data_IF_141799819670
#
_entry.id   IF_141799819670
#
_cell.length_a   1.000
_cell.length_b   1.000
_cell.length_c   1.000
_cell.angle_alpha   90.00
_cell.angle_beta   90.00
_cell.angle_gamma   90.00
#
_symmetry.space_group_name_H-M   'P 1'
#
loop_
_entity.id
_entity.type
_entity.pdbx_description
1 polymer ?
#
# COMPACT_ATOMS: atom_id res chain seq x y z
N UNK A 1 -19.67 -9.74 22.87
CA UNK A 1 -18.71 -8.94 23.00
C UNK A 1 -18.52 -9.05 24.57
N UNK A 2 -17.40 -8.31 24.59
CA UNK A 2 -16.45 -8.49 26.06
C UNK A 2 -17.40 -7.51 27.14
N UNK A 3 -18.66 -7.04 27.18
CA UNK A 3 -19.20 -6.55 28.23
C UNK A 3 -18.42 -5.41 28.43
N UNK A 4 -17.86 -4.18 27.92
CA UNK A 4 -17.23 -3.08 28.37
C UNK A 4 -18.06 -1.80 27.37
N UNK A 5 -18.96 -2.20 26.65
CA UNK A 5 -20.14 -1.34 26.52
C UNK A 5 -20.96 -0.83 27.65
N UNK A 6 -21.45 0.25 27.93
CA UNK A 6 -22.42 0.25 29.08
C UNK A 6 -23.98 0.19 29.13
N UNK A 7 -23.93 -0.19 27.58
CA UNK A 7 -25.62 -0.52 27.00
C UNK A 7 -25.73 -2.12 26.78
N UNK A 8 -24.41 -2.74 27.30
CA UNK A 8 -24.95 -4.37 26.82
C UNK A 8 -25.18 -4.97 28.17
N UNK A 9 -25.73 -6.27 28.39
CA UNK A 9 -25.65 -6.85 29.43
C UNK A 9 -24.68 -7.95 28.60
N UNK A 10 -23.90 -8.21 30.19
CA UNK A 10 -22.81 -8.93 29.78
C UNK A 10 -23.05 -10.57 29.86
N UNK A 11 -24.43 -10.99 30.19
CA UNK A 11 -24.32 -12.17 30.10
C UNK A 11 -25.57 -12.49 29.01
N UNK A 12 -25.77 -11.63 27.96
CA UNK A 12 -26.87 -12.28 27.18
C UNK A 12 -25.67 -12.17 26.18
N UNK A 13 -25.42 -13.80 25.21
CA UNK A 13 -24.98 -14.45 24.38
C UNK A 13 -25.50 -14.24 22.81
N UNK A 14 -25.49 -13.24 21.82
CA UNK A 14 -26.27 -13.41 20.79
C UNK A 14 -24.89 -14.45 19.59
N UNK A 15 -26.01 -15.55 18.76
CA UNK A 15 -25.13 -15.62 17.65
C UNK A 15 -25.53 -14.61 16.29
N UNK A 16 -24.19 -13.70 16.21
CA UNK A 16 -24.44 -13.19 14.45
C UNK A 16 -23.54 -13.65 13.40
N UNK A 17 -24.66 -13.52 12.46
CA UNK A 17 -24.49 -14.36 11.17
C UNK A 17 -23.46 -12.36 10.45
N UNK A 18 -21.72 -12.98 10.60
CA UNK A 18 -20.85 -12.16 10.49
C UNK A 18 -20.86 -12.11 9.07
N UNK A 19 -20.99 -12.86 7.94
CA UNK A 19 -20.69 -12.79 6.90
C UNK A 19 -21.71 -12.49 6.03
N UNK A 20 -23.39 -12.72 6.48
CA UNK A 20 -24.18 -11.53 6.28
C UNK A 20 -24.24 -10.29 6.57
N UNK A 21 -23.80 -9.93 7.70
CA UNK A 21 -23.14 -8.47 8.18
C UNK A 21 -22.36 -7.63 6.91
N UNK A 22 -21.41 -8.32 6.44
CA UNK A 22 -20.35 -7.90 5.33
C UNK A 22 -21.23 -7.75 4.39
N UNK A 23 -22.19 -8.88 3.67
CA UNK A 23 -21.97 -8.62 2.47
C UNK A 23 -23.50 -7.56 2.39
N UNK A 24 -24.00 -7.45 3.25
CA UNK A 24 -25.19 -6.37 3.71
C UNK A 24 -24.16 -4.89 3.70
N UNK A 25 -23.29 -4.62 4.19
CA UNK A 25 -22.24 -3.76 4.03
C UNK A 25 -21.20 -3.11 2.99
N UNK A 26 -21.37 -4.17 2.60
CA UNK A 26 -20.34 -4.05 1.07
C UNK A 26 -20.76 -3.63 0.10
N UNK A 27 -20.02 -2.31 -0.33
CA UNK A 27 -20.26 -1.22 -1.25
C UNK A 27 -18.96 -0.74 -1.85
N UNK A 28 -18.70 -0.46 -3.16
CA UNK A 28 -17.73 0.01 -4.12
C UNK A 28 -16.74 1.05 -2.89
N UNK A 29 -16.04 1.20 -2.68
CA UNK A 29 -15.05 2.26 -1.86
C UNK A 29 -15.37 3.47 -2.19
N UNK A 30 -15.40 4.50 -0.60
CA UNK A 30 -15.70 5.71 -0.94
C UNK A 30 -14.77 6.15 -0.83
N UNK A 31 -14.16 7.43 -1.46
CA UNK A 31 -13.46 7.91 -1.59
C UNK A 31 -13.67 9.50 -0.47
N UNK A 32 -12.28 9.47 0.50
CA UNK A 32 -12.29 10.30 1.42
C UNK A 32 -11.17 11.49 1.26
N UNK A 33 -11.39 12.84 1.73
CA UNK A 33 -9.93 13.74 1.35
C UNK A 33 -9.16 14.56 2.43
N UNK A 34 -9.83 13.93 3.85
CA UNK A 34 -9.21 14.62 4.67
C UNK A 34 -9.52 13.61 5.68
N UNK A 35 -8.89 13.79 7.26
CA UNK A 35 -9.82 13.21 8.61
C UNK A 35 -11.08 13.93 9.08
N UNK A 36 -11.69 14.97 8.72
CA UNK A 36 -13.17 14.84 8.87
C UNK A 36 -14.04 14.48 7.99
N UNK A 37 -13.67 14.26 6.64
CA UNK A 37 -14.45 13.08 5.81
C UNK A 37 -14.20 11.57 6.74
N UNK A 38 -13.14 11.64 6.73
CA UNK A 38 -12.92 9.98 8.00
C UNK A 38 -13.77 9.52 8.45
N UNK A 39 -13.89 10.47 9.39
CA UNK A 39 -15.02 11.03 10.53
C UNK A 39 -16.33 10.80 10.40
N UNK A 40 -16.95 11.52 9.62
CA UNK A 40 -17.72 11.35 9.08
C UNK A 40 -18.56 9.94 8.39
N UNK A 41 -17.51 9.66 7.73
CA UNK A 41 -17.94 8.43 7.11
C UNK A 41 -17.91 7.22 7.91
N UNK A 42 -16.92 7.14 8.98
CA UNK A 42 -16.74 6.27 10.65
C UNK A 42 -18.54 6.53 10.97
N UNK A 43 -18.67 7.53 11.36
CA UNK A 43 -20.39 7.53 12.19
C UNK A 43 -21.04 6.73 11.76
N UNK A 44 -21.41 7.05 10.30
CA UNK A 44 -22.00 6.42 8.96
C UNK A 44 -21.60 5.23 8.55
N UNK A 45 -20.65 4.64 8.84
CA UNK A 45 -20.48 3.20 8.64
C UNK A 45 -20.57 2.63 10.24
N UNK A 46 -20.50 3.48 10.90
CA UNK A 46 -20.45 2.63 12.66
C UNK A 46 -22.62 2.73 13.07
N UNK A 47 -23.14 3.56 12.54
CA UNK A 47 -24.68 3.60 12.05
C UNK A 47 -25.35 2.12 11.81
N UNK A 48 -24.48 1.90 10.57
CA UNK A 48 -25.18 0.79 9.46
C UNK A 48 -24.72 -0.24 10.11
N UNK A 49 -23.72 -0.43 10.64
CA UNK A 49 -23.19 -1.74 11.13
C UNK A 49 -23.98 -1.91 12.68
N UNK A 50 -24.36 -0.76 13.47
CA UNK A 50 -25.52 -0.77 14.77
C UNK A 50 -26.38 -1.92 13.91
N UNK A 51 -27.30 -0.99 12.76
CA UNK A 51 -28.65 -1.11 12.74
C UNK A 51 -28.51 -3.31 11.92
N UNK A 52 -27.44 -3.62 11.41
CA UNK A 52 -27.10 -4.91 10.91
C UNK A 52 -27.30 -5.91 12.14
N UNK A 53 -26.45 -5.59 12.89
CA UNK A 53 -25.98 -5.96 14.28
C UNK A 53 -27.40 -6.24 14.90
N UNK A 54 -28.44 -5.13 14.77
CA UNK A 54 -29.70 -5.04 15.90
C UNK A 54 -30.28 -5.91 14.85
N UNK A 55 -30.65 -5.68 13.52
CA UNK A 55 -31.48 -6.97 12.76
C UNK A 55 -31.00 -8.44 13.38
N UNK A 56 -29.71 -8.63 13.42
CA UNK A 56 -29.17 -10.33 13.51
C UNK A 56 -29.64 -10.56 15.08
N UNK A 57 -29.37 -9.67 16.30
CA UNK A 57 -28.93 -9.96 17.73
C UNK A 57 -30.65 -10.17 18.18
N UNK A 58 -31.83 -9.56 17.37
CA UNK A 58 -32.68 -8.61 17.92
C UNK A 58 -33.62 -9.68 17.00
N UNK A 59 -33.75 -10.12 15.79
CA UNK A 59 -34.51 -10.95 14.66
C UNK A 59 -35.62 -9.82 14.17
N UNK A 60 -35.00 -8.16 14.00
CA UNK A 60 -35.58 -6.70 13.83
C UNK A 60 -35.91 -6.43 12.16
N UNK A 61 -36.94 -6.15 11.58
CA UNK A 61 -36.99 -5.70 10.63
C UNK A 61 -35.41 -4.38 10.48
N UNK A 62 -35.13 -3.89 9.50
CA UNK A 62 -34.35 -2.62 8.75
C UNK A 62 -34.78 -1.77 9.56
N UNK A 63 -36.49 -1.10 9.17
CA UNK A 63 -37.11 0.17 9.55
C UNK A 63 -37.09 0.04 10.90
N UNK A 64 -37.11 -1.30 11.88
CA UNK A 64 -37.74 -1.49 13.09
C UNK A 64 -35.94 -1.21 13.89
N UNK A 65 -34.94 -1.86 13.41
CA UNK A 65 -33.25 -1.67 13.48
C UNK A 65 -32.68 0.09 13.56
N UNK A 66 -33.69 0.43 12.37
CA UNK A 66 -33.50 2.05 12.45
C UNK A 66 -34.05 2.77 13.42
N UNK A 67 -34.91 2.30 13.63
CA UNK A 67 -35.62 3.40 15.15
C UNK A 67 -35.25 2.65 16.01
N UNK A 68 -35.00 1.39 16.52
CA UNK A 68 -34.03 1.26 17.78
C UNK A 68 -32.59 2.41 17.81
N UNK A 69 -31.89 2.52 16.49
CA UNK A 69 -30.52 3.52 16.85
C UNK A 69 -31.58 5.00 16.71
N UNK A 70 -32.75 5.67 16.13
CA UNK A 70 -32.75 6.78 16.17
C UNK A 70 -33.36 6.98 17.95
N UNK A 71 -33.53 5.87 18.32
CA UNK A 71 -33.65 6.11 20.05
C UNK A 71 -32.88 6.16 20.65
N UNK A 72 -31.69 5.69 20.38
CA UNK A 72 -30.43 5.67 21.25
C UNK A 72 -30.03 6.73 21.77
N UNK A 73 -29.59 7.17 22.81
CA UNK A 73 -29.30 8.32 23.32
C UNK A 73 -28.20 8.86 22.78
N UNK A 74 -27.67 9.90 22.88
CA UNK A 74 -26.49 10.78 22.29
C UNK A 74 -24.91 10.44 23.01
N UNK A 75 -25.37 10.12 24.44
CA UNK A 75 -24.05 9.70 25.32
C UNK A 75 -23.87 7.64 24.99
N UNK A 76 -24.87 7.50 24.48
CA UNK A 76 -24.76 6.06 24.36
C UNK A 76 -24.25 5.79 22.51
N UNK A 77 -24.98 6.51 21.47
CA UNK A 77 -24.76 6.58 20.14
C UNK A 77 -22.53 7.08 20.40
N UNK A 78 -22.02 8.45 21.50
CA UNK A 78 -20.65 8.57 21.34
C UNK A 78 -20.14 7.71 21.72
N UNK A 79 -20.59 6.74 22.96
CA UNK A 79 -19.96 5.38 23.64
C UNK A 79 -19.93 4.48 22.29
N UNK A 80 -21.05 4.09 21.40
CA UNK A 80 -20.41 3.43 20.12
C UNK A 80 -19.49 3.75 19.21
N UNK A 81 -19.29 5.44 18.76
CA UNK A 81 -18.25 5.78 18.03
C UNK A 81 -17.08 5.82 18.56
N UNK A 82 -16.85 5.54 19.70
CA UNK A 82 -15.55 5.36 20.65
C UNK A 82 -15.07 4.00 20.86
N UNK A 83 -16.09 3.04 21.04
CA UNK A 83 -15.69 1.72 20.73
C UNK A 83 -15.14 1.24 19.21
N UNK A 84 -16.06 1.70 18.19
CA UNK A 84 -15.42 1.53 17.13
C UNK A 84 -14.17 1.99 16.41
N UNK A 85 -14.46 3.61 17.23
CA UNK A 85 -12.68 4.26 16.75
C UNK A 85 -11.63 3.60 17.61
N UNK A 86 -12.01 3.18 18.77
CA UNK A 86 -10.78 1.99 19.26
C UNK A 86 -10.58 0.73 19.29
N UNK A 87 -11.29 -0.21 18.32
CA UNK A 87 -11.31 -1.30 18.01
C UNK A 87 -9.97 -1.42 16.95
N UNK A 88 -8.99 -2.44 17.34
CA UNK A 88 -8.03 -2.54 16.26
C UNK A 88 -7.67 -2.40 14.84
N UNK A 89 -9.14 -3.07 14.54
CA UNK A 89 -9.33 -2.82 13.17
C UNK A 89 -8.99 -0.96 12.02
N UNK A 90 -10.42 -0.72 12.73
CA UNK A 90 -10.39 0.64 13.01
C UNK A 90 -9.22 1.70 13.14
N UNK A 91 -8.52 1.21 14.62
CA UNK A 91 -7.96 2.40 14.89
C UNK A 91 -6.57 1.91 14.15
N UNK A 92 -5.99 1.30 13.23
CA UNK A 92 -5.19 0.72 12.57
C UNK A 92 -5.50 1.60 10.79
N UNK A 93 -6.59 1.43 10.36
CA UNK A 93 -6.84 2.43 9.38
C UNK A 93 -6.88 4.07 9.34
N UNK A 94 -7.39 4.35 10.76
CA UNK A 94 -7.27 5.89 11.20
C UNK A 94 -6.25 6.59 10.87
N UNK A 95 -5.01 5.19 11.88
CA UNK A 95 -3.35 5.98 11.58
C UNK A 95 -3.18 6.21 10.70
N UNK A 96 -3.31 5.25 9.09
CA UNK A 96 -2.85 4.59 8.39
C UNK A 96 -3.31 5.84 7.24
N UNK A 97 -4.36 6.85 7.95
CA UNK A 97 -5.17 7.73 7.14
C UNK A 97 -4.62 8.51 7.32
N UNK A 98 -4.60 9.02 8.61
CA UNK A 98 -3.60 9.79 9.18
C UNK A 98 -2.21 10.39 8.99
N UNK A 99 -1.50 8.90 8.89
CA UNK A 99 -0.39 9.09 8.05
C UNK A 99 -0.23 9.48 6.56
N UNK A 100 -1.24 9.39 5.59
CA UNK A 100 -1.31 9.14 4.46
C UNK A 100 -1.68 10.58 4.02
N UNK A 101 -2.55 11.80 4.47
CA UNK A 101 -3.17 12.98 5.26
C UNK A 101 -1.49 13.45 4.94
N UNK A 102 -1.48 13.75 6.44
CA UNK A 102 -0.16 14.05 6.49
C UNK A 102 0.96 14.56 5.67
N UNK A 103 1.70 13.18 5.11
CA UNK A 103 2.58 12.98 3.84
C UNK A 103 2.25 13.79 2.82
N UNK A 104 1.01 14.06 2.49
CA UNK A 104 0.84 14.88 1.65
C UNK A 104 -0.25 14.42 0.58
N UNK A 105 -0.82 13.07 0.56
CA UNK A 105 -1.88 11.98 0.15
C UNK A 105 -2.81 13.68 0.11
N UNK A 106 -4.14 12.84 -0.97
CA UNK A 106 -5.03 13.94 -1.16
C UNK A 106 -6.36 13.34 -1.22
N UNK A 107 -6.43 11.83 -1.70
CA UNK A 107 -7.76 11.28 -1.54
C UNK A 107 -7.40 9.56 -1.18
N UNK A 108 -7.85 8.84 -0.58
CA UNK A 108 -8.26 7.95 -0.31
C UNK A 108 -9.72 6.99 -0.35
N UNK A 109 -9.65 5.95 -1.21
CA UNK A 109 -10.52 4.99 -0.94
C UNK A 109 -10.52 3.84 -0.14
N UNK A 110 -11.88 3.90 0.80
CA UNK A 110 -11.87 2.97 2.24
C UNK A 110 -12.95 1.88 1.59
N UNK A 111 -12.65 0.70 2.42
CA UNK A 111 -13.42 -0.09 2.50
C UNK A 111 -12.98 -1.09 3.76
N UNK A 112 -14.01 -1.76 4.36
CA UNK A 112 -13.42 -2.68 5.69
C UNK A 112 -14.46 -4.20 5.47
N UNK A 113 -13.19 -5.26 6.04
CA UNK A 113 -13.33 -6.78 5.51
C UNK A 113 -13.93 -6.86 7.77
N UNK A 114 -15.04 -7.12 7.65
CA UNK A 114 -15.74 -7.96 8.99
C UNK A 114 -15.07 -9.20 8.77
N UNK A 115 -14.75 -9.59 9.94
CA UNK A 115 -14.44 -10.97 10.20
C UNK A 115 -14.18 -11.39 11.18
N UNK A 116 -15.33 -12.68 11.96
CA UNK A 116 -15.29 -13.33 13.01
C UNK A 116 -13.94 -13.78 13.69
N UNK A 117 -13.79 -13.99 14.76
CA UNK A 117 -12.26 -14.13 15.14
C UNK A 117 -12.26 -15.59 15.16
N UNK A 118 -11.00 -15.68 14.57
CA UNK A 118 -10.38 -16.80 14.11
C UNK A 118 -10.89 -17.36 13.46
N UNK A 119 -11.39 -17.00 12.04
CA UNK A 119 -11.88 -17.37 11.07
C UNK A 119 -11.06 -16.56 9.46
N UNK A 120 -10.63 -17.48 8.49
CA UNK A 120 -10.33 -17.03 7.70
C UNK A 120 -10.50 -15.47 7.18
N UNK A 121 -11.72 -14.75 7.35
CA UNK A 121 -12.45 -13.49 7.01
C UNK A 121 -13.35 -13.86 5.74
N UNK A 122 -13.38 -12.82 5.20
CA UNK A 122 -14.26 -12.80 4.11
C UNK A 122 -13.48 -13.59 2.42
N UNK A 123 -14.16 -13.70 1.96
CA UNK A 123 -13.20 -14.31 -0.07
C UNK A 123 -12.74 -13.16 -0.14
N UNK A 124 -11.54 -12.92 0.05
CA UNK A 124 -10.35 -11.40 0.10
C UNK A 124 -10.33 -11.14 -1.47
N UNK A 125 -10.40 -12.36 -2.44
CA UNK A 125 -10.57 -11.69 -4.31
C UNK A 125 -11.90 -11.14 -4.27
N UNK A 126 -12.93 -11.51 -3.67
CA UNK A 126 -14.49 -11.37 -4.56
C UNK A 126 -14.38 -9.70 -3.32
N UNK A 127 -14.14 -9.55 -2.08
CA UNK A 127 -14.44 -8.33 -1.32
C UNK A 127 -13.42 -7.24 -2.01
N UNK A 128 -12.22 -7.21 -2.88
CA UNK A 128 -11.36 -6.51 -3.39
C UNK A 128 -12.22 -6.23 -5.02
N UNK A 129 -12.59 -7.06 -5.62
CA UNK A 129 -13.94 -6.70 -6.83
C UNK A 129 -14.61 -5.78 -6.47
N UNK A 130 -15.30 -6.18 -5.50
CA UNK A 130 -17.04 -5.46 -5.22
C UNK A 130 -16.56 -3.78 -4.53
N UNK A 131 -15.19 -4.02 -3.78
CA UNK A 131 -14.61 -2.74 -3.59
C UNK A 131 -14.04 -1.46 -4.32
N UNK A 132 -13.58 -1.96 -5.49
CA UNK A 132 -12.67 -1.20 -6.30
C UNK A 132 -12.75 -1.57 -7.74
N UNK A 133 -13.17 -2.67 -8.59
CA UNK A 133 -13.66 -2.52 -10.07
C UNK A 133 -14.49 -1.24 -10.09
N UNK A 134 -15.20 -0.55 -9.19
CA UNK A 134 -15.90 0.75 -9.53
C UNK A 134 -15.53 1.93 -9.19
N UNK A 135 -14.22 1.70 -8.55
CA UNK A 135 -13.18 2.74 -8.11
C UNK A 135 -12.38 3.30 -8.84
N UNK A 136 -12.78 3.47 -10.50
CA UNK A 136 -11.48 3.57 -11.36
C UNK A 136 -10.93 4.35 -11.02
N UNK A 137 -10.26 5.50 -10.01
CA UNK A 137 -9.12 6.70 -9.86
C UNK A 137 -8.29 5.60 -8.47
N UNK A 138 -8.26 5.10 -8.14
CA UNK A 138 -7.66 3.99 -7.06
C UNK A 138 -6.53 3.88 -8.10
N UNK A 139 -4.85 4.25 -7.48
CA UNK A 139 -4.10 3.61 -8.32
C UNK A 139 -2.90 2.87 -7.43
N UNK A 140 -3.01 3.00 -5.92
CA UNK A 140 -2.61 2.22 -5.21
C UNK A 140 -3.12 1.32 -3.90
N UNK A 141 -3.08 0.23 -3.46
CA UNK A 141 -3.56 -0.22 -2.72
C UNK A 141 -2.56 -0.24 -1.33
N UNK A 142 -3.11 -0.82 -0.28
CA UNK A 142 -2.82 -0.63 1.09
C UNK A 142 -3.61 -1.58 2.15
N UNK A 143 -3.32 -2.21 2.63
CA UNK A 143 -4.02 -3.13 4.08
C UNK A 143 -3.31 -3.11 5.07
N UNK A 144 -3.43 -2.04 5.70
CA UNK A 144 -2.40 -1.85 6.98
C UNK A 144 -2.46 -2.15 8.32
N UNK A 145 -1.56 -3.66 8.36
CA UNK A 145 -1.36 -4.02 9.53
C UNK A 145 -2.47 -5.45 9.24
N UNK A 146 -2.98 -6.13 8.30
CA UNK A 146 -3.20 -7.36 8.36
C UNK A 146 -2.36 -7.91 7.58
N UNK A 147 -2.52 -9.25 7.85
CA UNK A 147 -1.60 -10.79 7.99
C UNK A 147 -1.51 -11.25 6.37
N UNK A 148 -0.40 -11.49 6.27
CA UNK A 148 0.21 -11.82 4.90
C UNK A 148 -0.59 -12.49 3.77
N UNK A 149 -1.93 -13.47 4.27
CA UNK A 149 -3.08 -13.56 3.27
C UNK A 149 -4.12 -12.04 2.57
N UNK A 150 -3.84 -11.04 3.29
CA UNK A 150 -4.77 -10.19 2.84
C UNK A 150 -3.24 -9.83 2.39
N UNK A 151 -2.07 -9.67 2.81
CA UNK A 151 -1.04 -8.45 1.45
C UNK A 151 -1.06 -9.53 0.19
N UNK A 152 -1.05 -10.61 0.09
CA UNK A 152 -0.92 -11.74 -1.07
C UNK A 152 -2.13 -11.19 -1.81
N UNK A 153 -3.02 -11.11 -1.09
CA UNK A 153 -4.55 -10.72 -2.16
C UNK A 153 -4.56 -9.29 -2.80
N UNK A 154 -4.05 -8.01 -1.88
CA UNK A 154 -3.99 -6.97 -2.31
C UNK A 154 -3.03 -7.04 -3.67
N UNK A 155 -2.03 -8.03 -3.49
CA UNK A 155 -0.85 -7.80 -4.27
C UNK A 155 -1.33 -8.71 -5.49
N UNK A 156 -2.32 -9.58 -5.44
CA UNK A 156 -2.68 -10.48 -6.71
C UNK A 156 -4.05 -9.77 -7.25
N UNK A 157 -4.63 -8.95 -6.48
CA UNK A 157 -5.45 -8.32 -7.32
C UNK A 157 -4.73 -6.50 -7.61
N UNK A 158 -3.92 -6.18 -7.60
CA UNK A 158 -2.79 -5.31 -8.08
C UNK A 158 -2.27 -5.23 -9.50
N UNK A 159 -1.67 -7.31 -9.57
CA UNK A 159 -0.91 -7.78 -10.77
C UNK A 159 -2.46 -7.95 -11.53
N UNK A 160 -1.67 -8.83 -12.53
CA UNK A 160 -2.37 -9.30 -13.83
C UNK A 160 -3.90 -10.04 -13.95
N UNK A 161 -3.64 -10.80 -12.28
CA UNK A 161 -4.53 -11.64 -11.96
C UNK A 161 -5.89 -10.92 -11.18
N UNK A 162 -6.05 -9.68 -10.97
CA UNK A 162 -7.31 -9.03 -10.90
C UNK A 162 -6.77 -7.68 -11.88
N UNK A 163 -7.13 -6.40 -11.09
CA UNK A 163 -7.06 -5.12 -12.47
C UNK A 163 -5.72 -4.70 -13.11
N UNK A 164 -4.43 -5.04 -12.96
CA UNK A 164 -3.35 -4.87 -13.51
C UNK A 164 -2.85 -3.92 -13.65
N UNK A 165 -3.89 -2.53 -12.67
CA UNK A 165 -2.89 -0.75 -13.52
C UNK A 165 -3.25 -0.19 -11.86
N UNK A 166 -2.63 -1.71 -10.57
CA UNK A 166 -2.42 -1.07 -9.46
C UNK A 166 -1.78 -1.03 -8.86
N UNK A 167 -0.45 -0.26 -7.95
CA UNK A 167 0.29 -0.75 -6.83
C UNK A 167 0.17 -1.20 -5.38
N UNK A 168 0.69 -1.92 -5.07
CA UNK A 168 0.96 -2.73 -3.43
C UNK A 168 1.61 -2.09 -2.84
N UNK A 169 1.38 -1.43 -1.86
CA UNK A 169 1.64 -0.94 -0.51
C UNK A 169 1.87 -1.68 0.41
N UNK A 170 2.70 -2.73 0.56
CA UNK A 170 3.13 -4.10 1.66
C UNK A 170 3.81 -3.72 2.32
N UNK A 171 3.81 -4.59 3.58
CA UNK A 171 4.35 -4.01 4.76
C UNK A 171 4.81 -5.32 5.63
N UNK A 172 6.50 -5.77 6.03
CA UNK A 172 6.81 -6.42 6.24
C UNK A 172 6.02 -6.86 8.19
N UNK A 173 6.33 -8.06 8.02
CA UNK A 173 5.30 -8.45 10.05
C UNK A 173 6.23 -7.22 10.79
N UNK A 174 5.24 -6.45 11.50
CA UNK A 174 6.21 -5.92 12.68
C UNK A 174 7.48 -6.25 13.34
N UNK A 175 7.64 -7.95 13.63
CA UNK A 175 8.68 -8.41 14.40
C UNK A 175 9.41 -8.94 13.70
N UNK A 176 10.18 -8.71 12.47
CA UNK A 176 10.55 -9.67 11.52
C UNK A 176 12.00 -9.43 11.74
N UNK A 177 12.46 -9.00 12.06
CA UNK A 177 13.65 -8.91 13.17
C UNK A 177 13.89 -8.87 14.90
N UNK A 178 13.15 -9.96 14.90
CA UNK A 178 13.24 -9.77 16.33
C UNK A 178 13.17 -11.67 16.52
N UNK A 179 14.16 -11.90 17.83
CA UNK A 179 13.71 -13.33 18.54
C UNK A 179 12.68 -14.11 18.62
N UNK A 180 12.47 -15.19 18.22
CA UNK A 180 11.29 -16.00 19.20
C UNK A 180 10.95 -15.51 20.24
N UNK A 181 10.03 -15.51 21.25
CA UNK A 181 10.53 -15.28 22.29
C UNK A 181 10.26 -16.47 22.92
N UNK A 182 10.94 -16.80 24.14
CA UNK A 182 11.10 -17.74 25.32
C UNK A 182 9.49 -18.73 25.65
N UNK A 183 9.10 -19.73 24.87
CA UNK A 183 7.72 -20.28 25.07
C UNK A 183 6.78 -20.46 24.51
N UNK A 184 7.25 -19.38 23.30
CA UNK A 184 5.87 -19.55 22.04
C UNK A 184 6.27 -19.84 20.83
N UNK A 185 5.38 -20.85 20.51
CA UNK A 185 5.78 -21.60 18.91
C UNK A 185 5.17 -20.81 17.82
N UNK A 186 6.08 -20.50 17.36
CA UNK A 186 5.78 -19.65 16.20
C UNK A 186 5.44 -20.16 14.48
N UNK A 187 4.48 -19.37 13.86
CA UNK A 187 4.84 -20.06 12.44
C UNK A 187 5.06 -19.84 11.62
N UNK A 188 6.12 -20.29 10.68
CA UNK A 188 6.63 -20.04 9.74
C UNK A 188 6.55 -18.43 9.15
N UNK A 189 5.94 -17.54 9.43
CA UNK A 189 5.42 -16.26 9.25
C UNK A 189 6.11 -14.93 10.29
N UNK A 190 6.28 -15.65 10.89
CA UNK A 190 7.02 -15.04 12.57
C UNK A 190 5.87 -13.60 13.39
N UNK A 191 4.91 -14.58 13.93
CA UNK A 191 4.04 -13.79 14.76
C UNK A 191 2.41 -13.96 14.29
N UNK A 192 2.30 -14.44 13.59
CA UNK A 192 0.68 -15.33 13.67
C UNK A 192 0.08 -16.20 14.25
N UNK A 193 -1.36 -16.42 14.92
CA UNK A 193 -1.37 -18.03 15.00
C UNK A 193 -1.82 -18.00 13.07
N UNK A 194 -2.03 -18.95 12.76
CA UNK A 194 -2.86 -19.41 11.37
C UNK A 194 -4.36 -19.04 11.44
N UNK A 195 -4.51 -18.32 10.20
CA UNK A 195 -5.35 -18.15 9.65
C UNK A 195 -6.02 -16.78 10.48
N UNK A 196 -5.01 -15.98 11.70
CA UNK A 196 -5.42 -14.53 11.85
C UNK A 196 -4.46 -13.46 11.82
N UNK A 197 -5.15 -12.06 11.94
CA UNK A 197 -4.66 -10.93 11.60
C UNK A 197 -3.51 -10.80 12.58
N UNK A 198 -1.73 -10.12 12.00
CA UNK A 198 -0.58 -10.15 12.80
C UNK A 198 -0.58 -9.88 14.00
N UNK A 199 -1.96 -9.69 14.53
CA UNK A 199 -1.54 -9.60 16.17
C UNK A 199 -3.50 -9.66 16.51
N UNK A 200 -3.99 -10.94 17.18
CA UNK A 200 -4.82 -11.00 17.21
C UNK A 200 -4.55 -11.98 19.08
N UNK A 201 -3.27 -11.68 19.31
CA UNK A 201 -3.08 -11.52 20.76
C UNK A 201 -2.99 -10.10 20.63
N UNK A 202 -4.42 -9.49 21.78
CA UNK A 202 -4.77 -8.54 22.31
C UNK A 202 -3.43 -8.20 23.45
N UNK A 203 -3.01 -7.30 22.76
CA UNK A 203 -2.13 -6.97 23.64
C UNK A 203 -3.37 -5.76 24.13
N UNK A 204 -3.48 -6.13 24.99
CA UNK A 204 -4.42 -4.81 25.51
C UNK A 204 -4.47 -3.41 25.90
N UNK A 205 -4.69 -2.81 24.96
CA UNK A 205 -4.79 -1.46 24.72
C UNK A 205 -2.95 -0.82 24.74
N UNK A 206 -2.38 -1.61 24.03
CA UNK A 206 -0.49 -1.04 23.91
C UNK A 206 -0.27 0.02 25.06
N UNK A 207 -0.36 -0.43 26.54
CA UNK A 207 -0.17 0.48 27.53
C UNK A 207 1.36 0.85 27.13
N UNK A 208 1.90 1.73 26.66
CA UNK A 208 3.37 2.16 26.70
C UNK A 208 4.29 1.11 25.96
N UNK A 209 5.10 2.59 25.02
CA UNK A 209 6.11 1.55 24.03
C UNK A 209 7.35 0.59 25.01
N UNK A 210 6.74 0.00 25.97
CA UNK A 210 7.91 -1.09 26.53
C UNK A 210 8.93 -2.23 25.36
N UNK A 211 9.91 -1.26 24.40
CA UNK A 211 10.55 -2.28 23.64
C UNK A 211 11.52 -3.00 24.42
N UNK A 212 11.39 -4.14 24.70
CA UNK A 212 12.92 -4.83 24.73
C UNK A 212 12.93 -5.72 23.60
N UNK A 213 12.93 -5.35 22.39
CA UNK A 213 12.87 -6.52 21.23
C UNK A 213 14.16 -7.10 21.47
N UNK A 214 13.78 -8.56 21.41
CA UNK A 214 15.28 -9.49 21.29
C UNK A 214 16.07 -9.45 19.96
N UNK A 215 16.60 -8.49 19.59
CA UNK A 215 17.60 -8.45 18.19
C UNK A 215 17.98 -10.00 17.53
N UNK A 216 17.36 -10.19 15.99
CA UNK A 216 18.27 -11.97 15.81
C UNK A 216 19.44 -10.63 14.99
N UNK A 217 20.88 -11.22 15.36
CA UNK A 217 21.95 -10.66 14.49
C UNK A 217 22.31 -11.82 13.34
N UNK A 218 21.44 -12.32 12.89
CA UNK A 218 21.62 -13.90 11.97
C UNK A 218 21.09 -13.82 10.76
N UNK A 219 21.01 -12.93 10.10
CA UNK A 219 20.40 -12.12 8.58
C UNK A 219 20.49 -12.59 7.50
N UNK A 220 21.79 -12.97 7.29
CA UNK A 220 22.28 -13.76 6.05
C UNK A 220 22.00 -14.94 5.92
N UNK A 221 21.69 -15.68 6.39
CA UNK A 221 21.37 -17.53 6.41
C UNK A 221 19.58 -17.43 6.26
N UNK A 222 18.90 -16.29 6.89
CA UNK A 222 17.45 -16.39 7.35
C UNK A 222 16.10 -16.67 6.04
N UNK A 223 16.40 -17.52 6.05
CA UNK A 223 15.18 -18.43 4.75
C UNK A 223 13.88 -17.52 5.19
N UNK A 224 13.38 -17.31 6.22
CA UNK A 224 12.30 -16.94 6.88
C UNK A 224 12.09 -15.80 5.85
N UNK A 225 12.98 -14.54 6.07
CA UNK A 225 12.86 -13.32 5.40
C UNK A 225 12.84 -13.47 4.29
N UNK A 226 13.14 -14.44 3.37
CA UNK A 226 12.51 -14.10 1.99
C UNK A 226 10.85 -14.35 1.59
N UNK A 227 10.25 -15.10 3.22
CA UNK A 227 9.07 -15.58 2.69
C UNK A 227 7.82 -14.57 3.95
N UNK A 228 8.95 -13.49 4.08
CA UNK A 228 7.79 -12.72 5.41
C UNK A 228 7.26 -11.90 4.16
N UNK A 229 7.05 -11.79 3.49
CA UNK A 229 6.29 -10.66 2.54
C UNK A 229 5.74 -11.43 0.59
N UNK A 230 4.69 -11.38 0.40
CA UNK A 230 4.41 -11.75 -0.93
C UNK A 230 5.17 -11.05 -1.98
N UNK A 231 5.49 -12.18 -2.64
CA UNK A 231 6.18 -11.80 -4.34
C UNK A 231 5.51 -12.03 -5.00
N UNK A 232 6.52 -11.32 -6.83
CA UNK A 232 5.34 -11.45 -7.84
C UNK A 232 6.56 -11.23 -8.57
N UNK A 233 6.50 -11.71 -10.14
CA UNK A 233 7.32 -11.76 -11.25
C UNK A 233 7.92 -10.42 -11.38
N UNK A 234 6.59 -9.33 -11.77
CA UNK A 234 7.31 -7.76 -12.24
C UNK A 234 6.77 -6.81 -11.48
N UNK A 235 7.09 -7.00 -10.09
CA UNK A 235 7.08 -6.25 -9.06
C UNK A 235 5.46 -4.90 -9.01
N UNK A 236 4.27 -5.66 -8.63
CA UNK A 236 3.11 -4.94 -8.50
C UNK A 236 2.94 -4.25 -7.74
N UNK A 237 3.91 -4.44 -6.38
CA UNK A 237 4.12 -4.20 -5.07
C UNK A 237 5.90 -3.68 -4.30
N UNK A 238 5.40 -3.19 -3.24
CA UNK A 238 6.33 -2.75 -2.32
C UNK A 238 6.40 -3.14 -1.19
N UNK A 239 7.68 -3.50 -0.05
CA UNK A 239 6.85 -3.81 1.39
C UNK A 239 8.13 -2.93 2.34
N UNK A 240 7.74 -2.23 3.02
CA UNK A 240 8.13 -1.28 4.08
C UNK A 240 7.99 -1.89 5.78
N UNK A 241 9.24 -1.74 6.11
CA UNK A 241 9.24 -1.71 7.46
C UNK A 241 10.58 -0.84 7.83
N UNK A 242 10.82 -0.57 9.84
CA UNK A 242 9.85 -1.43 10.52
C UNK A 242 8.51 -0.40 10.56
N UNK A 243 7.65 -0.95 11.25
CA UNK A 243 6.65 -0.22 12.10
C UNK A 243 7.18 1.33 12.59
N UNK A 244 5.94 1.93 12.60
CA UNK A 244 6.50 3.20 13.56
C UNK A 244 5.62 3.78 14.58
N UNK A 245 6.49 4.83 15.99
CA UNK A 245 5.54 5.12 16.69
C UNK A 245 4.94 6.10 16.18
N UNK A 246 3.70 6.90 16.58
CA UNK A 246 3.26 7.95 16.37
C UNK A 246 2.13 8.15 17.38
N UNK A 247 1.83 9.42 17.36
CA UNK A 247 0.78 9.94 18.28
C UNK A 247 -0.79 9.37 18.36
N UNK A 248 -1.31 9.02 19.67
CA UNK A 248 -2.18 8.57 19.69
C UNK A 248 -3.39 9.41 19.73
N UNK A 249 -4.39 9.06 18.77
CA UNK A 249 -5.44 9.99 18.40
C UNK A 249 -6.95 9.90 19.37
N UNK A 250 -6.30 8.77 20.01
CA UNK A 250 -7.36 8.32 20.92
C UNK A 250 -6.86 8.22 22.51
N UNK A 251 -6.07 9.11 22.59
CA UNK A 251 -5.30 9.35 24.00
C UNK A 251 -6.26 9.82 25.07
N UNK A 252 -6.18 8.75 26.22
CA UNK A 252 -6.51 9.54 27.39
C UNK A 252 -6.11 9.73 28.33
N UNK A 253 -4.61 9.89 28.54
CA UNK A 253 -3.83 10.08 29.40
C UNK A 253 -2.37 10.50 29.06
N UNK A 254 -1.41 11.00 29.90
CA UNK A 254 -0.21 11.42 28.93
C UNK A 254 0.94 9.70 29.34
N UNK A 255 0.53 8.75 29.27
CA UNK A 255 1.12 7.74 29.58
C UNK A 255 0.61 6.62 28.35
N UNK A 256 -0.16 6.56 27.47
CA UNK A 256 -0.44 6.58 26.00
C UNK A 256 -0.64 7.25 25.25
N UNK A 257 -0.07 8.13 24.85
CA UNK A 257 0.68 8.99 23.93
C UNK A 257 0.67 8.99 22.51
N UNK A 258 1.26 7.89 22.70
CA UNK A 258 2.04 6.91 21.45
C UNK A 258 1.68 5.72 21.12
N UNK A 259 1.12 4.95 19.88
CA UNK A 259 1.25 4.13 19.57
C UNK A 259 1.82 3.58 18.46
N UNK A 260 2.01 2.18 17.77
CA UNK A 260 2.84 1.72 17.04
C UNK A 260 1.20 1.65 15.74
N UNK A 261 2.40 1.98 14.70
CA UNK A 261 1.05 2.17 13.36
C UNK A 261 1.83 1.53 12.49
N UNK A 262 1.15 1.04 11.40
CA UNK A 262 1.51 0.33 9.70
C UNK A 262 2.37 0.93 9.21
N UNK A 263 3.29 0.83 8.85
CA UNK A 263 4.33 2.06 8.05
C UNK A 263 3.32 2.02 6.19
N UNK A 264 2.13 1.11 5.84
CA UNK A 264 1.78 1.72 4.45
C UNK A 264 0.73 3.00 4.43
N UNK A 265 0.39 3.01 4.96
CA UNK A 265 -0.72 4.85 4.88
C UNK A 265 0.21 6.17 4.42
N UNK A 266 1.45 5.74 5.35
CA UNK A 266 2.29 6.93 5.58
C UNK A 266 2.75 7.45 4.28
N UNK A 267 3.69 5.77 4.02
CA UNK A 267 4.46 5.50 2.63
C UNK A 267 3.34 5.86 1.48
N UNK A 268 2.23 5.71 1.43
CA UNK A 268 1.14 5.75 0.44
C UNK A 268 1.12 7.44 -0.07
N UNK A 269 1.67 7.98 1.41
CA UNK A 269 1.20 9.54 1.36
C UNK A 269 2.48 10.09 0.68
N UNK A 270 3.48 9.95 1.32
CA UNK A 270 4.86 9.82 0.87
C UNK A 270 4.89 9.93 -0.95
N UNK A 271 4.41 8.96 -1.26
CA UNK A 271 4.64 8.66 -2.93
C UNK A 271 3.70 9.46 -3.86
N UNK A 272 2.41 9.68 -3.23
CA UNK A 272 1.52 10.74 -3.96
C UNK A 272 2.31 11.68 -3.80
N UNK A 273 2.84 12.73 -2.63
CA UNK A 273 3.71 13.73 -2.87
C UNK A 273 4.58 13.46 -3.77
N UNK A 274 5.85 12.81 -3.80
CA UNK A 274 6.85 13.05 -4.39
C UNK A 274 6.28 12.99 -5.95
N UNK A 275 4.83 12.05 -6.17
CA UNK A 275 4.70 11.88 -7.63
C UNK A 275 3.79 13.77 -8.18
N UNK A 276 3.62 14.16 -6.89
CA UNK A 276 3.03 15.64 -7.53
C UNK A 276 3.92 16.67 -7.25
N UNK A 277 5.18 16.80 -6.79
CA UNK A 277 6.10 17.36 -6.38
C UNK A 277 6.82 18.21 -7.55
N UNK A 278 7.01 19.85 -7.24
CA UNK A 278 8.33 19.60 -9.01
C UNK A 278 9.89 19.37 -8.93
N UNK A 279 9.66 18.65 -9.82
CA UNK A 279 10.85 18.16 -10.23
C UNK A 279 10.62 16.32 -9.67
N UNK A 280 9.68 16.07 -9.57
CA UNK A 280 8.65 14.58 -8.99
C UNK A 280 8.17 14.02 -10.72
N UNK A 281 7.13 12.95 -10.28
CA UNK A 281 6.82 12.47 -10.85
C UNK A 281 6.82 10.44 -10.60
N UNK A 282 5.94 9.79 -10.96
CA UNK A 282 6.19 8.65 -11.36
C UNK A 282 7.54 7.89 -11.15
N UNK A 283 8.06 8.20 -12.14
CA UNK A 283 9.32 7.93 -12.45
C UNK A 283 10.48 8.19 -11.24
N UNK A 284 10.06 9.28 -10.28
CA UNK A 284 11.10 9.23 -9.52
C UNK A 284 10.85 8.26 -8.10
N UNK A 285 12.14 7.65 -7.84
CA UNK A 285 11.97 6.71 -6.62
C UNK A 285 11.11 7.35 -5.11
N UNK A 286 10.90 6.81 -4.62
CA UNK A 286 9.99 7.41 -3.46
C UNK A 286 10.94 7.19 -2.14
N UNK A 287 12.03 7.51 -2.37
CA UNK A 287 13.36 7.18 -1.47
C UNK A 287 13.79 8.48 -1.13
N UNK A 288 14.79 8.28 0.14
CA UNK A 288 15.31 9.77 0.78
C UNK A 288 14.21 10.96 1.05
N UNK A 289 13.04 10.60 1.30
CA UNK A 289 11.53 11.56 1.32
C UNK A 289 11.66 11.76 2.59
N UNK A 290 11.53 12.45 3.73
CA UNK A 290 10.94 12.91 4.67
C UNK A 290 9.57 11.68 5.05
N UNK A 291 9.25 11.25 5.90
CA UNK A 291 8.37 10.80 6.56
C UNK A 291 8.14 11.73 7.90
N UNK A 292 6.88 12.40 7.38
CA UNK A 292 6.44 12.89 9.03
C UNK A 292 5.31 12.08 9.50
N UNK A 293 5.14 12.84 10.75
CA UNK A 293 3.70 12.04 11.88
C UNK A 293 4.24 11.04 12.11
N UNK A 294 5.38 10.41 12.45
CA UNK A 294 6.23 9.93 13.36
C UNK A 294 7.22 10.45 14.04
N UNK A 295 7.08 10.08 15.62
CA UNK A 295 7.85 10.26 16.71
C UNK A 295 9.05 9.51 16.78
N UNK A 296 9.16 8.22 16.09
CA UNK A 296 10.23 7.19 16.30
C UNK A 296 9.99 5.74 15.35
N UNK A 297 11.07 4.94 15.27
CA UNK A 297 10.83 3.62 14.62
C UNK A 297 10.78 2.71 15.23
N UNK A 298 9.94 1.83 15.58
CA UNK A 298 10.27 0.59 16.15
C UNK A 298 11.16 -0.47 15.96
N UNK A 299 12.03 -0.28 15.57
CA UNK A 299 13.44 -0.98 15.38
C UNK A 299 14.34 -0.53 14.30
N UNK A 300 15.31 0.55 15.38
CA UNK A 300 16.68 0.98 14.70
C UNK A 300 17.87 -0.18 13.73
N UNK A 301 17.73 0.08 12.54
CA UNK A 301 18.24 -1.01 11.83
C UNK A 301 19.23 -0.57 11.18
N UNK A 302 20.60 -1.01 11.35
CA UNK A 302 21.76 -0.57 10.98
C UNK A 302 22.33 -0.68 8.99
N UNK A 303 22.90 -0.18 8.75
CA UNK A 303 23.33 -0.16 7.12
C UNK A 303 23.90 -1.58 7.02
N UNK A 304 24.71 -2.03 7.57
CA UNK A 304 24.66 -3.47 7.80
C UNK A 304 23.79 -4.56 7.75
N UNK A 305 22.86 -4.52 8.51
CA UNK A 305 21.80 -5.15 8.32
C UNK A 305 20.96 -5.23 7.20
N UNK A 306 20.58 -3.60 7.03
CA UNK A 306 19.63 -3.39 5.75
C UNK A 306 20.51 -3.73 4.24
N UNK A 307 21.82 -3.85 4.67
CA UNK A 307 22.46 -5.17 3.33
C UNK A 307 21.87 -5.55 2.69
N UNK A 308 21.99 -6.72 3.95
CA UNK A 308 21.15 -8.26 3.48
C UNK A 308 20.06 -7.72 3.27
N UNK A 309 18.72 -7.11 3.53
CA UNK A 309 17.21 -6.75 3.40
C UNK A 309 17.38 -6.62 2.27
N UNK A 310 18.04 -5.65 1.59
CA UNK A 310 17.56 -5.36 0.22
C UNK A 310 17.77 -6.33 -0.83
N UNK A 311 18.93 -7.48 -1.08
CA UNK A 311 18.41 -8.18 -1.80
C UNK A 311 17.20 -8.77 -1.71
N UNK A 312 16.48 -9.26 -0.61
CA UNK A 312 15.11 -9.07 -0.31
C UNK A 312 13.98 -8.19 -0.73
N UNK A 313 14.28 -7.55 -1.44
CA UNK A 313 13.40 -5.85 -1.85
C UNK A 313 12.57 -5.41 -0.38
N UNK A 314 13.25 -5.54 1.13
CA UNK A 314 12.80 -4.82 1.61
C UNK A 314 13.09 -3.37 1.82
N UNK A 315 12.02 -2.51 1.80
CA UNK A 315 12.74 -1.35 2.15
C UNK A 315 12.14 -0.81 3.23
N UNK A 316 13.42 0.08 4.02
CA UNK A 316 13.96 -0.13 5.27
C UNK A 316 13.17 1.70 5.23
N UNK A 317 12.61 2.30 6.41
CA UNK A 317 12.38 3.21 7.34
C UNK A 317 13.81 3.61 8.29
N UNK A 318 14.48 4.41 8.32
CA UNK A 318 15.44 5.11 8.66
C UNK A 318 15.71 6.19 9.40
N UNK A 319 15.79 6.41 10.89
CA UNK A 319 15.99 7.64 11.17
C UNK A 319 17.68 7.79 11.01
N UNK A 320 17.71 9.15 10.26
CA UNK A 320 18.69 9.79 9.81
C UNK A 320 19.31 10.73 10.76
N UNK A 321 20.63 10.73 11.39
CA UNK A 321 20.92 12.28 12.09
C UNK A 321 20.84 13.17 11.14
N UNK A 322 20.43 14.18 11.81
CA UNK A 322 20.20 15.62 11.06
C UNK A 322 18.97 15.69 10.35
N UNK A 323 18.45 14.89 9.13
CA UNK A 323 17.26 14.70 8.45
C UNK A 323 16.14 13.95 8.82
N UNK A 324 16.29 13.57 10.19
CA UNK A 324 14.79 12.77 10.69
C UNK A 324 14.35 11.54 9.85
N UNK A 325 13.21 11.06 10.48
CA UNK A 325 13.00 9.84 9.92
C UNK A 325 12.61 9.80 8.41
N UNK A 326 12.98 8.87 7.46
CA UNK A 326 13.15 9.03 5.91
C UNK A 326 13.11 7.42 5.13
N UNK A 327 12.46 7.22 4.77
CA UNK A 327 12.17 6.42 3.61
C UNK A 327 13.29 6.37 3.24
N UNK A 328 14.17 4.68 3.15
CA UNK A 328 15.50 4.47 2.79
C UNK A 328 15.64 3.29 1.60
N UNK A 329 14.26 3.35 0.78
CA UNK A 329 14.85 1.94 0.31
C UNK A 329 13.68 2.38 -0.89
N UNK A 330 13.66 1.65 -2.59
CA UNK A 330 12.77 1.65 -3.49
C UNK A 330 12.71 0.61 -4.49
N UNK A 331 12.73 -0.12 -3.96
CA UNK A 331 12.94 -2.06 -4.10
C UNK A 331 11.21 -2.43 -4.73
N UNK A 332 10.99 -3.13 -5.22
CA UNK A 332 9.68 -3.45 -5.89
C UNK A 332 9.74 -5.14 -4.95
N UNK A 333 8.88 -6.24 -4.95
CA UNK A 333 8.87 -7.49 -4.70
C UNK A 333 8.96 -8.53 -5.34
N UNK A 334 9.21 -7.58 -7.03
CA UNK A 334 9.39 -8.78 -7.67
C UNK A 334 10.47 -10.06 -7.56
N UNK A 335 10.83 -10.90 -8.09
CA UNK A 335 11.74 -11.75 -8.78
C UNK A 335 12.38 -10.96 -10.00
N UNK A 336 11.90 -10.97 -10.77
CA UNK A 336 12.68 -10.35 -12.02
C UNK A 336 13.20 -9.21 -11.72
N UNK A 337 14.58 -9.02 -11.45
CA UNK A 337 15.40 -7.95 -11.63
C UNK A 337 15.36 -6.54 -13.02
N UNK A 338 14.68 -6.77 -13.79
CA UNK A 338 13.92 -5.67 -14.34
C UNK A 338 12.98 -4.94 -13.90
N UNK A 339 12.22 -5.74 -13.06
CA UNK A 339 11.97 -4.92 -12.42
C UNK A 339 11.75 -4.29 -10.96
N UNK A 340 13.01 -4.36 -10.61
CA UNK A 340 13.69 -4.29 -9.15
C UNK A 340 12.88 -3.38 -8.52
N UNK A 341 12.78 -1.99 -9.10
CA UNK A 341 12.46 -0.66 -8.53
C UNK A 341 11.15 -0.02 -9.20
N UNK A 342 10.66 0.72 -7.55
CA UNK A 342 9.49 1.33 -7.90
C UNK A 342 9.38 2.22 -8.74
N UNK A 343 10.10 2.82 -8.53
CA UNK A 343 9.74 4.11 -10.08
C UNK A 343 9.67 3.32 -11.86
N UNK A 344 10.49 2.12 -11.87
CA UNK A 344 10.47 1.68 -13.29
C UNK A 344 8.94 1.06 -13.21
N UNK A 345 8.37 0.03 -12.31
CA UNK A 345 6.96 -0.46 -12.46
C UNK A 345 5.95 0.36 -12.45
N UNK A 346 5.97 1.65 -11.60
CA UNK A 346 4.99 2.60 -11.58
C UNK A 346 5.16 3.56 -12.82
N UNK A 347 6.56 3.99 -13.95
CA UNK A 347 6.25 4.20 -14.86
C UNK A 347 5.22 3.56 -15.61
N UNK A 348 5.61 2.41 -15.83
CA UNK A 348 5.22 1.73 -16.92
C UNK A 348 3.20 1.69 -16.59
N UNK A 349 2.68 1.16 -15.13
CA UNK A 349 1.66 1.31 -14.91
C UNK A 349 1.06 2.39 -15.21
N UNK A 350 1.55 3.36 -15.17
CA UNK A 350 1.06 4.80 -15.49
C UNK A 350 0.84 5.10 -17.17
N UNK A 351 2.10 4.20 -18.03
CA UNK A 351 2.30 4.84 -19.57
C UNK A 351 0.95 3.78 -19.62
N UNK A 352 0.81 2.44 -19.54
CA UNK A 352 -0.35 1.48 -19.50
C UNK A 352 -1.43 1.89 -19.64
N UNK A 353 -1.59 2.64 -18.40
CA UNK A 353 -3.25 3.33 -18.33
C UNK A 353 -3.63 4.43 -19.25
N UNK A 354 -2.57 5.17 -19.01
CA UNK A 354 -2.51 6.50 -20.04
C UNK A 354 -2.88 6.20 -21.53
N UNK A 355 -2.02 5.09 -21.85
CA UNK A 355 -2.28 4.91 -23.47
C UNK A 355 -3.67 4.16 -23.22
N UNK A 356 -3.79 3.12 -22.26
CA UNK A 356 -5.35 2.99 -22.70
C UNK A 356 -6.55 3.49 -22.90
N UNK A 357 -6.42 4.27 -21.58
CA UNK A 357 -7.51 5.86 -21.58
C UNK A 357 -7.58 6.98 -23.27
N UNK A 358 -6.47 6.83 -23.60
CA UNK A 358 -6.02 7.82 -24.75
C UNK A 358 -6.42 6.84 -26.09
N UNK A 359 -6.70 5.90 -25.86
CA UNK A 359 -6.82 5.12 -27.45
C UNK A 359 -8.17 4.62 -26.98
N UNK A 360 -9.41 4.98 -26.38
CA UNK A 360 -10.32 3.61 -26.53
C UNK A 360 -11.19 3.74 -27.37
N UNK A 361 -11.05 5.20 -28.06
CA UNK A 361 -11.90 5.35 -29.42
C UNK A 361 -11.38 4.25 -30.44
N UNK A 362 -10.44 4.15 -30.33
CA UNK A 362 -9.52 3.04 -31.52
C UNK A 362 -10.71 1.62 -31.83
N UNK A 363 -11.85 1.29 -30.49
CA UNK A 363 -12.51 0.04 -30.52
C UNK A 363 -13.74 0.19 -31.77
N UNK A 364 -13.57 -1.30 -32.03
CA UNK A 364 -14.61 -0.91 -33.56
C UNK A 364 -13.96 0.04 -34.70
N UNK A 365 -13.21 0.74 -34.73
CA UNK A 365 -12.88 1.26 -36.21
C UNK A 365 -12.68 0.36 -36.98
N UNK A 366 -12.00 0.52 -38.34
CA UNK A 366 -11.52 -0.55 -39.43
C UNK A 366 -10.45 -0.64 -39.24
N UNK A 367 -9.71 -1.31 -39.58
CA UNK A 367 -8.36 -1.97 -39.05
C UNK A 367 -7.73 -1.45 -40.63
N UNK A 368 -7.49 -0.39 -40.66
CA UNK A 368 -7.07 0.51 -42.30
C UNK A 368 -5.91 1.02 -41.86
N UNK A 369 -5.00 1.61 -43.12
CA UNK A 369 -3.43 2.64 -42.57
C UNK A 369 -3.62 3.62 -41.91
N UNK A 370 -4.81 4.44 -41.83
CA UNK A 370 -4.89 5.61 -41.53
C UNK A 370 -5.46 5.63 -40.06
N UNK A 371 -5.96 4.69 -39.31
CA UNK A 371 -6.71 3.91 -37.89
C UNK A 371 -4.80 3.69 -37.13
N UNK A 372 -4.40 2.90 -38.29
CA UNK A 372 -3.29 2.39 -37.30
C UNK A 372 -2.07 3.78 -37.54
N UNK A 373 -2.08 4.55 -38.32
CA UNK A 373 -1.26 5.69 -38.34
C UNK A 373 -2.20 6.64 -36.98
N UNK A 374 -3.03 7.13 -36.74
CA UNK A 374 -4.06 7.70 -35.75
C UNK A 374 -3.12 7.24 -34.38
N UNK A 375 -3.43 5.71 -34.34
CA UNK A 375 -3.32 5.43 -33.08
C UNK A 375 -1.79 5.42 -32.86
N UNK A 376 -0.60 5.11 -33.48
CA UNK A 376 0.70 5.25 -33.77
C UNK A 376 0.89 6.79 -33.67
N UNK A 377 0.54 8.09 -33.88
CA UNK A 377 0.77 9.46 -33.72
C UNK A 377 0.23 9.52 -31.90
N UNK A 378 -0.64 9.15 -32.05
CA UNK A 378 -1.70 9.31 -30.77
C UNK A 378 -0.34 8.89 -29.12
N UNK A 379 -0.10 7.40 -29.39
CA UNK A 379 1.02 7.45 -28.66
C UNK A 379 1.74 8.01 -28.77
N UNK A 380 2.42 8.51 -29.71
CA UNK A 380 4.34 8.90 -29.75
C UNK A 380 4.33 10.08 -29.26
N UNK A 381 3.22 11.65 -29.16
CA UNK A 381 2.86 12.54 -28.90
C UNK A 381 3.15 12.40 -27.46
N UNK A 382 2.30 11.43 -26.62
CA UNK A 382 2.33 11.57 -25.24
C UNK A 382 3.78 10.93 -24.65
N UNK A 383 4.36 10.02 -25.53
CA UNK A 383 5.47 9.38 -25.18
C UNK A 383 6.40 10.11 -25.28
N UNK A 384 6.21 11.58 -26.33
CA UNK A 384 7.70 12.42 -26.77
C UNK A 384 6.97 13.45 -25.27
N UNK A 385 5.56 13.74 -24.94
CA UNK A 385 5.85 14.38 -23.87
C UNK A 385 6.04 13.45 -22.19
N UNK A 386 6.08 12.35 -22.20
CA UNK A 386 6.87 11.98 -20.97
C UNK A 386 8.53 11.96 -20.68
N UNK A 387 8.69 12.03 -22.72
CA UNK A 387 10.40 12.47 -22.62
C UNK A 387 10.70 13.45 -22.06
N UNK A 388 10.62 14.69 -22.86
CA UNK A 388 10.31 16.18 -22.42
C UNK A 388 10.22 16.59 -21.19
N UNK A 389 9.77 15.50 -20.35
CA UNK A 389 9.50 15.71 -18.77
C UNK A 389 10.67 14.71 -18.02
N UNK A 390 11.43 14.26 -19.13
CA UNK A 390 12.29 12.71 -18.00
C UNK A 390 12.21 12.02 -17.70
N UNK A 391 11.14 11.50 -18.16
CA UNK A 391 10.21 10.06 -17.52
C UNK A 391 11.01 8.68 -18.30
N UNK A 392 11.54 9.62 -19.46
CA UNK A 392 12.18 8.36 -20.45
C UNK A 392 13.71 8.97 -20.58
N UNK A 393 14.80 7.89 -20.68
CA UNK A 393 16.23 7.65 -20.22
C UNK A 393 16.34 8.00 -22.23
N UNK A 394 17.53 8.09 -22.91
CA UNK A 394 17.66 8.63 -24.17
C UNK A 394 18.56 10.10 -24.66
N UNK A 395 19.56 9.91 -25.61
CA UNK A 395 20.29 11.58 -25.68
C UNK A 395 19.34 12.15 -26.93
N UNK A 396 18.27 11.07 -27.63
CA UNK A 396 16.84 11.32 -28.68
C UNK A 396 16.29 10.38 -28.44
N UNK A 397 15.13 11.35 -28.54
CA UNK A 397 13.22 10.46 -28.30
C UNK A 397 13.41 9.37 -28.91
N UNK A 398 13.96 9.34 -30.31
CA UNK A 398 14.22 7.74 -30.70
C UNK A 398 15.28 6.80 -29.92
N UNK A 399 16.09 6.94 -29.53
CA UNK A 399 16.30 6.29 -27.98
C UNK A 399 16.37 5.78 -26.71
N UNK A 400 14.76 6.51 -26.60
CA UNK A 400 14.13 6.42 -25.55
C UNK A 400 12.51 5.69 -25.78
N UNK A 401 12.32 6.01 -26.73
CA UNK A 401 10.80 4.77 -27.05
C UNK A 401 10.53 4.85 -28.78
N UNK A 402 10.14 3.61 -28.86
CA UNK A 402 9.31 3.35 -30.04
C UNK A 402 8.10 2.85 -30.00
N UNK A 403 7.32 3.31 -31.25
CA UNK A 403 6.29 3.18 -31.18
C UNK A 403 5.51 2.01 -32.90
N UNK A 404 4.98 0.70 -33.11
CA UNK A 404 5.01 0.67 -34.37
C UNK A 404 3.82 0.22 -34.42
N UNK A 405 2.88 0.40 -35.47
CA UNK A 405 1.62 -0.05 -35.68
C UNK A 405 1.41 0.29 -37.66
N UNK A 406 2.02 -0.76 -38.33
CA UNK A 406 1.63 -1.09 -39.43
C UNK A 406 1.79 -1.87 -39.84
N UNK A 407 2.13 -2.73 -41.51
CA UNK A 407 1.80 -3.84 -41.72
C UNK A 407 2.40 -4.81 -41.11
N UNK A 408 3.62 -4.92 -40.97
CA UNK A 408 4.37 -5.60 -40.49
C UNK A 408 3.78 -6.41 -39.24
N UNK A 409 3.27 -5.30 -38.24
CA UNK A 409 2.50 -6.00 -36.70
C UNK A 409 1.46 -6.29 -37.06
N UNK A 410 1.13 -5.48 -38.00
CA UNK A 410 -0.61 -6.02 -38.16
C UNK A 410 -0.82 -6.53 -39.78
N UNK A 411 -0.34 -7.78 -39.69
CA UNK A 411 -0.42 -8.74 -41.43
C UNK A 411 -1.91 -9.21 -41.64
N UNK A 412 -2.21 -9.36 -42.74
CA UNK A 412 -3.68 -9.95 -43.28
C UNK A 412 -4.11 -10.67 -42.29
N UNK A 413 -3.75 -11.69 -41.70
CA UNK A 413 -4.48 -12.91 -40.90
C UNK A 413 -4.54 -12.31 -39.58
N UNK A 414 -3.93 -11.13 -39.18
CA UNK A 414 -4.46 -10.76 -37.69
C UNK A 414 -5.65 -9.33 -38.29
N UNK A 415 -5.17 -8.86 -39.28
CA UNK A 415 -6.72 -7.81 -39.69
C UNK A 415 -7.96 -8.61 -39.80
N UNK A 416 -7.25 -9.86 -40.30
CA UNK A 416 -9.12 -10.40 -41.10
C UNK A 416 -9.59 -11.31 -39.38
N UNK A 417 -8.85 -11.44 -38.30
CA UNK A 417 -8.99 -11.66 -37.09
C UNK A 417 -9.28 -10.37 -36.43
N UNK A 418 -9.80 -9.52 -36.49
CA UNK A 418 -10.18 -8.41 -36.32
C UNK A 418 -9.27 -7.64 -34.61
N UNK A 419 -7.32 -8.61 -34.93
CA UNK A 419 -6.80 -7.50 -33.85
C UNK A 419 -6.07 -6.50 -34.94
N UNK A 420 -5.86 -5.77 -33.51
CA UNK A 420 -4.70 -4.97 -34.27
C UNK A 420 -4.01 -4.77 -33.22
N UNK A 421 -2.92 -4.31 -33.53
CA UNK A 421 -1.43 -4.77 -32.50
C UNK A 421 -0.90 -3.31 -32.86
N UNK A 422 -0.42 -3.04 -31.38
CA UNK A 422 0.82 -1.60 -31.28
C UNK A 422 1.77 -2.16 -30.28
N UNK A 423 2.97 -2.20 -31.07
CA UNK A 423 4.40 -2.19 -30.25
C UNK A 423 4.71 -1.24 -30.07
N UNK A 424 4.97 -1.40 -28.51
CA UNK A 424 5.99 -0.11 -27.70
C UNK A 424 6.64 -0.61 -27.25
N UNK A 425 8.47 0.08 -26.99
CA UNK A 425 9.17 -0.23 -26.26
C UNK A 425 9.33 1.40 -25.62
N UNK A 426 9.91 1.24 -24.55
CA UNK A 426 10.26 2.54 -23.68
C UNK A 426 11.38 2.25 -23.17
N UNK A 427 12.51 3.08 -22.87
CA UNK A 427 13.47 3.06 -22.14
C UNK A 427 13.35 3.96 -20.44
N UNK A 428 13.33 3.58 -19.50
CA UNK A 428 12.95 3.74 -18.21
C UNK A 428 14.27 4.32 -17.45
N UNK A 429 14.03 5.75 -16.65
CA UNK A 429 14.59 5.93 -15.62
C UNK A 429 15.13 5.36 -14.70
N UNK A 430 16.45 5.21 -14.28
CA UNK A 430 16.69 4.31 -13.06
C UNK A 430 17.49 5.15 -11.81
N UNK A 431 16.94 4.66 -10.92
CA UNK A 431 17.60 5.86 -9.62
C UNK A 431 19.01 5.27 -9.15
N UNK A 432 19.73 6.42 -8.71
CA UNK A 432 21.07 5.75 -8.24
C UNK A 432 21.16 5.79 -6.62
N UNK A 433 21.61 4.05 -6.66
CA UNK A 433 20.69 3.64 -5.40
C UNK A 433 22.43 3.58 -4.51
N UNK A 434 23.74 3.67 -5.71
CA UNK A 434 25.02 3.76 -4.81
C UNK A 434 25.52 4.79 -5.56
N UNK A 435 26.96 5.38 -4.71
CA UNK A 435 27.56 6.32 -5.48
C UNK A 435 28.62 5.65 -4.85
N UNK A 436 29.50 5.58 -5.78
CA UNK A 436 30.79 5.30 -5.47
C UNK A 436 31.96 6.66 -6.09
N UNK A 437 32.26 7.23 -4.96
CA UNK A 437 33.62 8.35 -5.11
C UNK A 437 34.77 8.28 -4.35
N UNK A 438 36.02 8.15 -6.14
CA UNK A 438 37.12 7.43 -5.86
C UNK A 438 37.77 8.67 -5.63
N UNK A 439 38.59 8.55 -4.98
CA UNK A 439 40.09 9.34 -4.72
C UNK A 439 41.35 9.37 -5.26
N UNK A 440 41.95 10.03 -5.95
CA UNK A 440 43.16 9.51 -6.18
C UNK A 440 43.99 11.12 -6.01
N UNK A 441 45.69 10.67 -5.68
CA UNK A 441 46.62 11.65 -5.53
C UNK A 441 46.89 12.17 -6.80
N UNK A 442 47.16 12.92 -7.16
CA UNK A 442 47.85 13.70 -8.48
C UNK A 442 48.98 13.89 -7.73
N UNK A 443 50.34 13.44 -8.80
CA UNK A 443 51.59 13.30 -8.63
C UNK A 443 51.97 14.92 -8.56
N UNK A 444 52.81 14.97 -7.52
CA UNK A 444 53.39 16.82 -7.48
C UNK A 444 53.53 16.75 -8.86
N UNK A 445 53.75 18.09 -9.46
CA UNK A 445 53.96 18.77 -10.18
C UNK A 445 56.08 18.69 -10.21
N UNK A 446 56.65 18.08 -10.89
CA UNK A 446 58.02 18.66 -10.50
C UNK A 446 58.52 19.88 -11.69
N UNK A 447 58.78 20.71 -10.93
CA UNK A 447 59.20 22.22 -11.91
C UNK A 447 60.64 21.38 -12.19
N UNK A 448 60.74 21.73 -13.79
CA UNK A 448 61.96 21.19 -14.39
C UNK A 448 62.99 22.50 -14.21
N UNK A 449 63.77 22.72 -13.49
CA UNK A 449 64.58 23.68 -13.00
C UNK A 449 65.46 23.95 -14.56
N UNK A 450 65.29 24.60 -15.03
CA UNK A 450 66.20 24.98 -15.86
C UNK A 450 67.61 25.57 -15.33
N UNK A 451 68.77 24.96 -15.68
CA UNK A 451 69.98 25.13 -15.14
C UNK A 451 71.33 26.59 -15.98
#
# INVERSE_FOLDING_TARGET
>A
HTGNLACADPKASHTLDVDAIQDALQHTAIGINNMDSFSAWRQEYGQDLFVQIAMQASKLSKEQATVVWDTVSNEARMSWDKWLRTHPGMLRLELALTGFFTNGGKTAWLTIALQAHGTGGVAKRKFLEDSFDGASNVAMLAAPGLDFGWQQAILEYAGPSGRGDLFAILETPRYFLTKEPRGRNLNEFRWAEPDSPYEMAVLDAVPSPHFTELRFQGFSADALLDRVVPRDSVGHGAAYGPWLVVENPVCTTPGDKYLIAPPSGHVAGVIAATDLKPGGGVHKAPANEPLLGAAEIVTQISDAEQASLNPKGLNIIRHRPLAGIRIWGARTVASDPLWNYISVRRLFLFLERSIRDAVGWAVFLPNVKNTRMDLKNTISVFLYTCYNQGMLDGDTWSDAFTVQCDGDNNPDSDVRSGLLTVDISVRPVYPAEFVRIRFQQSPMRSEVAEG
#
